data_IF_050859744567
#
_entry.id   IF_050859744567
#
_cell.length_a   1.000
_cell.length_b   1.000
_cell.length_c   1.000
_cell.angle_alpha   90.00
_cell.angle_beta   90.00
_cell.angle_gamma   90.00
#
_symmetry.space_group_name_H-M   'P 1'
#
loop_
_entity.id
_entity.type
_entity.pdbx_description
1 polymer ?
#
# COMPACT_ATOMS: atom_id res chain seq x y z
N UNK A 1 -13.42 0.19 -9.87
CA UNK A 1 -12.75 0.94 -9.18
C UNK A 1 -13.10 0.13 -7.82
N UNK A 2 -12.79 0.31 -6.61
CA UNK A 2 -13.28 -0.02 -5.30
C UNK A 2 -12.97 0.34 -4.61
N UNK A 3 -13.30 2.26 -3.70
CA UNK A 3 -13.05 2.89 -2.90
C UNK A 3 -13.83 2.57 -1.47
N UNK A 4 -12.41 2.95 -0.28
CA UNK A 4 -12.93 3.08 0.99
C UNK A 4 -12.36 4.07 1.56
N UNK A 5 -13.66 4.86 2.18
CA UNK A 5 -12.95 5.87 3.39
C UNK A 5 -13.24 5.07 4.42
N UNK A 6 -12.36 5.70 5.22
CA UNK A 6 -12.59 5.27 6.54
C UNK A 6 -12.50 7.04 8.11
N UNK A 7 -13.10 6.66 8.99
CA UNK A 7 -13.37 8.10 9.68
C UNK A 7 -12.96 7.29 11.22
N UNK A 8 -11.89 8.05 11.62
CA UNK A 8 -11.23 8.09 13.28
C UNK A 8 -11.33 8.80 13.88
N UNK A 9 -11.61 8.68 15.42
CA UNK A 9 -11.67 9.76 16.22
C UNK A 9 -9.99 10.55 16.82
N UNK A 10 -8.70 9.79 16.47
CA UNK A 10 -7.79 10.01 16.54
C UNK A 10 -6.78 9.35 15.54
N UNK A 11 -5.54 10.00 15.55
CA UNK A 11 -4.77 9.37 14.54
C UNK A 11 -4.02 8.01 15.00
N UNK A 12 -3.82 7.90 16.07
CA UNK A 12 -3.77 6.84 16.10
C UNK A 12 -5.07 5.38 15.84
N UNK A 13 -5.95 5.71 15.98
CA UNK A 13 -7.07 4.97 15.21
C UNK A 13 -6.85 4.88 14.08
N UNK A 14 -6.77 5.91 12.93
CA UNK A 14 -6.48 6.04 11.79
C UNK A 14 -5.43 5.16 11.44
N UNK A 15 -4.53 4.96 11.94
CA UNK A 15 -2.78 4.12 11.71
C UNK A 15 -3.67 2.64 11.82
N UNK A 16 -4.19 2.57 12.98
CA UNK A 16 -4.60 0.97 13.04
C UNK A 16 -6.04 1.02 11.58
N UNK A 17 -6.75 1.47 12.02
CA UNK A 17 -7.17 1.21 10.66
C UNK A 17 -6.76 1.24 8.90
N UNK A 18 -5.95 2.09 8.82
CA UNK A 18 -5.13 1.92 7.64
C UNK A 18 -4.01 0.55 7.92
N UNK A 19 -3.35 0.45 8.78
CA UNK A 19 -2.60 -1.24 8.80
C UNK A 19 -3.63 -2.11 8.43
N UNK A 20 -4.98 -2.64 9.13
CA UNK A 20 -6.37 -3.61 8.88
C UNK A 20 -6.26 -3.42 8.07
N UNK A 21 -6.68 -2.68 6.67
CA UNK A 21 -6.83 -2.40 5.49
C UNK A 21 -6.05 -2.83 3.99
N UNK A 22 -4.44 -2.44 4.62
CA UNK A 22 -3.07 -3.26 4.41
C UNK A 22 -3.31 -4.58 4.35
N UNK A 23 -3.21 -5.20 5.48
CA UNK A 23 -3.52 -6.53 6.11
C UNK A 23 -5.24 -7.36 5.04
N UNK A 24 -6.08 -6.80 4.98
CA UNK A 24 -7.06 -6.91 3.99
C UNK A 24 -6.40 -7.11 2.18
N UNK A 25 -5.90 -5.94 1.72
CA UNK A 25 -5.36 -6.33 0.78
C UNK A 25 -4.14 -7.12 0.48
N UNK A 26 -3.46 -6.87 1.05
CA UNK A 26 -2.62 -8.39 1.43
C UNK A 26 -3.07 -9.87 1.10
N UNK A 27 -4.01 -10.08 1.97
CA UNK A 27 -4.75 -11.14 2.09
C UNK A 27 -5.58 -11.34 0.46
N UNK A 28 -6.02 -10.42 -0.19
CA UNK A 28 -7.29 -10.41 -1.19
C UNK A 28 -6.06 -10.58 -2.46
N UNK A 29 -4.89 -9.75 -2.35
CA UNK A 29 -4.05 -9.97 -3.64
C UNK A 29 -3.37 -11.25 -3.58
N UNK A 30 -2.39 -11.61 -2.73
CA UNK A 30 -1.66 -12.53 -2.48
C UNK A 30 -2.60 -14.13 -2.16
N UNK A 31 -3.24 -13.96 -0.76
CA UNK A 31 -3.50 -15.30 -0.45
C UNK A 31 -5.00 -15.75 -1.39
N UNK A 32 -5.67 -14.93 -1.46
CA UNK A 32 -7.27 -15.55 -2.22
C UNK A 32 -7.27 -15.16 -4.24
N UNK A 33 -6.56 -14.36 -4.81
CA UNK A 33 -5.97 -14.11 -5.69
C UNK A 33 -4.62 -14.85 -6.46
N UNK A 34 -3.76 -15.06 -5.80
CA UNK A 34 -2.39 -15.85 -5.95
C UNK A 34 -1.55 -15.08 -6.92
N UNK A 35 -1.43 -13.62 -6.45
CA UNK A 35 -0.96 -12.88 -7.41
C UNK A 35 0.69 -12.42 -6.54
N UNK A 36 1.50 -12.62 -7.41
CA UNK A 36 2.80 -11.51 -7.03
C UNK A 36 3.27 -9.96 -6.92
N UNK A 37 2.66 -9.69 -6.08
CA UNK A 37 2.80 -8.26 -5.67
C UNK A 37 3.29 -7.52 -4.77
N UNK A 38 4.02 -6.55 -4.81
CA UNK A 38 5.29 -5.46 -4.48
C UNK A 38 3.90 -4.62 -3.83
N UNK A 39 4.14 -4.51 -1.99
CA UNK A 39 3.77 -3.19 -1.64
C UNK A 39 5.00 -2.00 -1.34
N UNK A 40 4.41 -1.18 -1.98
CA UNK A 40 5.70 0.27 -1.76
C UNK A 40 4.93 0.85 -1.87
N UNK A 41 6.08 2.01 -0.60
CA UNK A 41 5.75 3.03 -0.14
C UNK A 41 5.70 4.33 -1.61
N UNK A 42 4.52 4.90 -1.43
CA UNK A 42 3.96 6.01 -2.49
C UNK A 42 4.06 7.31 -2.02
N UNK A 43 4.05 8.05 -2.61
CA UNK A 43 3.96 9.65 -2.22
C UNK A 43 2.72 10.23 -1.68
N UNK A 44 2.49 10.54 -0.51
CA UNK A 44 1.10 11.68 -0.18
C UNK A 44 0.51 12.61 -0.56
N UNK A 45 -0.79 12.40 -1.43
CA UNK A 45 -1.39 13.36 -2.67
C UNK A 45 -1.49 14.80 -1.93
N UNK A 46 -1.74 15.47 -2.17
CA UNK A 46 -2.06 16.63 -2.41
C UNK A 46 -2.69 17.39 -1.14
N UNK A 47 -3.78 16.29 -0.53
CA UNK A 47 -3.88 16.74 0.73
C UNK A 47 -3.65 16.13 1.84
N UNK A 48 -2.33 16.40 1.96
CA UNK A 48 -1.12 15.61 2.87
C UNK A 48 -1.49 13.93 3.75
N UNK A 49 -0.62 13.74 4.61
CA UNK A 49 -0.41 12.33 5.00
C UNK A 49 0.88 12.20 5.08
N UNK A 50 1.52 10.92 5.81
CA UNK A 50 2.92 10.74 5.51
C UNK A 50 2.98 9.33 5.57
N UNK A 51 1.67 8.81 5.34
CA UNK A 51 1.87 7.07 4.79
C UNK A 51 0.94 6.56 3.44
N UNK A 52 1.61 6.70 2.46
CA UNK A 52 0.83 6.23 1.40
C UNK A 52 1.83 4.60 0.59
N UNK A 53 0.40 4.05 0.51
CA UNK A 53 1.53 2.54 -0.36
C UNK A 53 0.32 2.17 -1.69
N UNK A 54 1.30 1.42 -2.68
CA UNK A 54 1.09 1.24 -3.48
C UNK A 54 1.18 -0.38 -4.10
N UNK A 55 0.39 -1.08 -4.88
CA UNK A 55 0.66 -2.51 -4.71
C UNK A 55 0.41 -2.55 -6.55
N UNK A 56 1.67 -3.17 -6.92
CA UNK A 56 2.38 -3.30 -8.20
C UNK A 56 2.35 -4.74 -8.80
N UNK A 57 1.73 -5.25 -9.73
CA UNK A 57 1.66 -6.41 -10.26
C UNK A 57 3.08 -6.41 -11.21
N UNK A 58 4.48 -7.45 -11.41
CA UNK A 58 5.45 -6.99 -12.34
C UNK A 58 5.08 -7.47 -13.38
N UNK A 59 5.50 -6.37 -14.73
CA UNK A 59 5.22 -6.97 -16.02
C UNK A 59 6.46 -6.15 -16.59
N UNK A 60 6.82 -6.73 -18.00
CA UNK A 60 7.62 -6.45 -18.64
C UNK A 60 7.24 -4.88 -19.12
N UNK A 61 6.09 -4.50 -19.28
CA UNK A 61 5.59 -3.23 -19.62
C UNK A 61 5.10 -2.37 -18.87
N UNK A 62 5.67 -2.03 -17.79
CA UNK A 62 5.14 -1.50 -16.69
C UNK A 62 5.40 0.10 -17.43
N UNK A 63 4.34 1.01 -16.76
CA UNK A 63 4.12 2.56 -16.57
C UNK A 63 5.14 3.37 -15.59
N UNK A 64 4.64 2.47 -14.59
CA UNK A 64 5.56 2.66 -13.60
C UNK A 64 6.39 2.20 -12.71
N UNK A 65 7.80 2.78 -12.73
CA UNK A 65 8.76 2.11 -11.98
C UNK A 65 8.87 2.05 -10.65
N UNK A 66 9.03 0.81 -9.88
CA UNK A 66 10.16 0.18 -8.86
C UNK A 66 11.22 0.33 -8.36
N UNK A 67 11.91 0.99 -7.53
CA UNK A 67 13.29 1.68 -7.01
C UNK A 67 13.45 0.77 -5.50
N UNK A 68 14.18 -0.35 -5.70
CA UNK A 68 14.55 -0.94 -4.76
C UNK A 68 16.02 -0.45 -4.19
N UNK A 69 16.11 -0.07 -2.71
CA UNK A 69 16.86 0.31 -1.60
C UNK A 69 17.73 -0.92 -1.36
N UNK A 70 19.39 -0.90 -1.68
CA UNK A 70 20.16 -2.54 -0.80
C UNK A 70 20.47 -1.96 0.17
N UNK A 71 20.18 -0.58 0.81
CA UNK A 71 20.72 -0.70 2.01
C UNK A 71 20.02 -1.20 3.41
N UNK A 72 20.40 -2.28 3.33
CA UNK A 72 20.55 -2.82 4.79
C UNK A 72 19.57 -2.20 6.19
N UNK A 73 18.90 -1.52 6.28
CA UNK A 73 18.30 -0.82 7.44
C UNK A 73 18.13 -1.75 8.47
N UNK A 74 19.62 -2.29 9.35
CA UNK A 74 19.27 -2.95 10.79
C UNK A 74 18.50 -2.01 11.82
#
# INVERSE_FOLDING_TARGET
>A
MKDLYSFDLTKEGAKQTYEKVCRVYDRILRDRLNLEVYKVTAQPGIYGGSVSHEYHLPNPLEEDGIHFCSKLVF
#
